data_IF_863782340384
#
_entry.id   IF_863782340384
#
_cell.length_a   1.000
_cell.length_b   1.000
_cell.length_c   1.000
_cell.angle_alpha   90.00
_cell.angle_beta   90.00
_cell.angle_gamma   90.00
#
_symmetry.space_group_name_H-M   'P 1'
#
loop_
_entity.id
_entity.type
_entity.pdbx_description
1 polymer ?
#
# COMPACT_ATOMS: atom_id res chain seq x y z
N UNK A 1 3.35 28.73 -6.70
CA UNK A 1 2.88 29.61 -6.02
C UNK A 1 1.25 29.32 -6.53
N UNK A 2 0.36 28.92 -6.56
CA UNK A 2 -0.78 28.50 -7.30
C UNK A 2 -1.83 29.86 -6.75
N UNK A 3 -2.39 30.31 -8.11
CA UNK A 3 -2.87 31.11 -8.16
C UNK A 3 -3.96 31.79 -8.10
N UNK A 4 -4.88 30.50 -7.36
CA UNK A 4 -6.59 30.59 -7.72
C UNK A 4 -7.29 30.06 -6.69
N UNK A 5 -6.67 29.95 -5.22
CA UNK A 5 -7.61 29.89 -4.15
C UNK A 5 -7.58 31.20 -2.57
N UNK A 6 -8.55 31.80 -2.93
CA UNK A 6 -8.92 32.45 -1.67
C UNK A 6 -8.88 32.45 -0.57
N UNK A 7 -8.76 30.73 -0.01
CA UNK A 7 -8.94 29.76 0.89
C UNK A 7 -6.99 29.37 0.57
N UNK A 8 -6.39 29.85 1.59
CA UNK A 8 -4.85 28.90 1.97
C UNK A 8 -5.21 27.04 2.02
N UNK A 9 -4.98 26.87 0.61
CA UNK A 9 -4.81 25.50 0.50
C UNK A 9 -3.61 24.54 1.34
N UNK A 10 -3.52 24.88 3.00
CA UNK A 10 -2.94 24.18 3.96
C UNK A 10 -2.90 22.91 3.57
N UNK A 11 -1.98 21.89 3.50
CA UNK A 11 -1.85 20.56 3.25
C UNK A 11 -2.05 20.03 5.00
N UNK A 12 -3.07 18.80 5.03
CA UNK A 12 -3.24 18.52 6.10
C UNK A 12 -2.07 18.67 7.00
N UNK A 13 -2.51 19.00 8.11
CA UNK A 13 -1.11 18.28 8.98
C UNK A 13 -0.88 17.29 9.51
N UNK A 14 -0.05 16.28 8.88
CA UNK A 14 0.45 15.03 9.49
C UNK A 14 -0.11 14.31 10.65
N UNK A 15 -0.45 13.48 10.99
CA UNK A 15 -1.07 12.55 12.28
C UNK A 15 0.19 12.80 12.79
N UNK A 16 1.60 12.08 12.15
CA UNK A 16 2.61 11.73 12.81
C UNK A 16 3.58 12.95 12.42
N UNK A 17 4.69 12.74 13.18
CA UNK A 17 5.96 13.72 12.51
C UNK A 17 6.92 12.71 12.50
N UNK A 18 7.76 13.27 11.41
CA UNK A 18 8.52 12.66 10.66
C UNK A 18 9.85 12.75 11.92
N UNK A 19 10.82 11.26 12.48
CA UNK A 19 11.73 11.25 13.09
C UNK A 19 13.02 11.56 12.64
N UNK A 20 13.23 10.93 11.64
CA UNK A 20 14.42 10.80 10.89
C UNK A 20 14.06 10.42 9.72
N UNK A 21 15.19 10.47 8.52
CA UNK A 21 15.60 10.00 7.34
C UNK A 21 15.58 8.06 7.65
N UNK A 22 15.18 7.62 6.87
CA UNK A 22 14.98 6.01 6.30
C UNK A 22 16.41 5.55 6.38
N UNK A 23 16.86 4.64 6.96
CA UNK A 23 18.30 4.22 7.02
C UNK A 23 18.28 3.09 5.89
N UNK A 24 19.48 2.81 6.04
CA UNK A 24 20.32 1.93 4.25
C UNK A 24 19.56 0.35 4.38
N UNK A 25 19.25 0.55 5.30
CA UNK A 25 18.57 -1.61 5.70
C UNK A 25 16.71 -1.43 5.75
N UNK A 26 16.37 -0.47 5.73
CA UNK A 26 14.75 0.30 5.96
C UNK A 26 14.48 0.15 4.52
N UNK A 27 15.49 1.41 3.73
CA UNK A 27 15.51 1.24 2.29
C UNK A 27 15.50 -0.57 1.19
N UNK A 28 16.56 -1.01 1.63
CA UNK A 28 16.45 -2.23 1.41
C UNK A 28 15.38 -3.40 1.53
N UNK A 29 14.81 -3.01 2.98
CA UNK A 29 13.52 -3.61 3.46
C UNK A 29 12.19 -3.47 2.38
N UNK A 30 11.95 -2.13 2.34
CA UNK A 30 11.64 -1.81 1.09
C UNK A 30 11.51 -2.20 -0.29
N UNK A 31 12.95 -2.16 -1.04
CA UNK A 31 12.62 -3.15 -1.79
C UNK A 31 12.41 -4.33 -2.03
N UNK A 32 12.75 -5.22 -1.39
CA UNK A 32 12.56 -6.52 -0.88
C UNK A 32 10.81 -6.45 -1.14
N UNK A 33 10.07 -6.10 -0.26
CA UNK A 33 8.84 -6.12 -0.02
C UNK A 33 8.09 -6.10 -1.71
N UNK A 34 8.86 -4.68 -2.00
CA UNK A 34 7.93 -4.31 -3.78
C UNK A 34 8.26 -5.79 -4.02
N UNK A 35 9.85 -6.31 -4.33
CA UNK A 35 9.60 -7.36 -5.38
C UNK A 35 9.20 -8.79 -4.88
N UNK A 36 8.92 -8.86 -3.53
CA UNK A 36 7.41 -10.17 -3.09
C UNK A 36 6.08 -9.78 -3.29
N UNK A 37 5.64 -8.53 -3.79
CA UNK A 37 4.25 -8.23 -4.13
C UNK A 37 3.84 -8.91 -5.30
N UNK A 38 4.12 -9.31 -6.45
CA UNK A 38 4.00 -10.22 -7.26
C UNK A 38 3.45 -11.59 -6.91
N UNK A 39 4.59 -12.14 -6.07
CA UNK A 39 4.26 -13.47 -5.68
C UNK A 39 2.91 -12.82 -4.65
N UNK A 40 2.90 -12.27 -3.52
CA UNK A 40 1.95 -11.87 -2.78
C UNK A 40 0.50 -12.39 -3.77
N UNK A 41 0.35 -10.86 -4.23
CA UNK A 41 -0.23 -11.07 -5.65
C UNK A 41 -0.73 -12.47 -6.15
N UNK A 42 -0.42 -13.01 -6.36
CA UNK A 42 -0.45 -14.47 -7.11
C UNK A 42 -1.00 -15.28 -5.91
N UNK A 43 -0.56 -15.29 -4.96
CA UNK A 43 -0.65 -15.99 -3.81
C UNK A 43 -2.39 -15.31 -3.22
N UNK A 44 -2.71 -14.37 -3.01
CA UNK A 44 -3.96 -14.51 -2.82
C UNK A 44 -5.09 -14.20 -3.95
N UNK A 45 -4.44 -14.15 -5.40
CA UNK A 45 -5.70 -14.69 -6.43
C UNK A 45 -6.31 -16.00 -5.90
N UNK A 46 -4.86 -17.02 -6.02
CA UNK A 46 -5.48 -18.41 -5.44
C UNK A 46 -6.33 -18.89 -4.51
N UNK A 47 -6.08 -18.27 -3.13
CA UNK A 47 -6.39 -18.35 -2.00
C UNK A 47 -7.89 -17.83 -2.21
N UNK A 48 -8.57 -16.68 -2.93
CA UNK A 48 -9.45 -15.93 -3.71
C UNK A 48 -10.47 -16.89 -4.00
N UNK A 49 -10.20 -17.39 -4.97
CA UNK A 49 -10.57 -18.46 -6.10
C UNK A 49 -11.08 -19.68 -5.02
N UNK A 50 -9.65 -20.16 -4.75
CA UNK A 50 -10.02 -21.30 -3.40
C UNK A 50 -11.36 -21.71 -2.04
N UNK A 51 -11.16 -19.95 -2.10
CA UNK A 51 -12.60 -19.55 -0.87
C UNK A 51 -13.96 -19.22 -1.93
N UNK A 52 -14.35 -18.98 -2.84
CA UNK A 52 -14.96 -18.69 -3.75
C UNK A 52 -16.05 -17.05 -3.80
N UNK A 53 -14.58 -16.25 -2.97
CA UNK A 53 -14.74 -15.16 -2.59
C UNK A 53 -14.84 -14.32 -4.25
N UNK A 54 -15.77 -13.38 -4.66
CA UNK A 54 -16.44 -12.87 -5.30
C UNK A 54 -15.39 -11.32 -5.93
N UNK A 55 -14.10 -11.28 -5.43
CA UNK A 55 -13.02 -10.23 -5.73
C UNK A 55 -12.23 -10.26 -6.73
N UNK A 56 -11.90 -9.34 -7.83
CA UNK A 56 -10.86 -9.59 -8.75
C UNK A 56 -9.99 -8.87 -7.81
N UNK A 57 -8.72 -9.04 -7.23
CA UNK A 57 -7.56 -8.90 -7.19
C UNK A 57 -6.70 -8.34 -7.92
N UNK A 58 -6.82 -6.66 -7.90
CA UNK A 58 -5.70 -6.33 -8.43
C UNK A 58 -3.91 -5.58 -8.33
N UNK A 59 -4.09 -5.89 -6.86
CA UNK A 59 -2.77 -5.65 -6.29
C UNK A 59 -3.05 -6.62 -4.94
N UNK A 60 -1.82 -6.82 -3.93
CA UNK A 60 -1.36 -7.09 -2.85
C UNK A 60 -0.04 -6.83 -2.64
N UNK A 61 -0.07 -5.99 -1.02
CA UNK A 61 0.94 -5.56 -0.36
C UNK A 61 1.14 -5.87 0.84
N UNK A 62 1.98 -6.36 1.43
CA UNK A 62 2.99 -6.33 2.95
C UNK A 62 2.80 -4.86 3.40
N UNK A 63 2.72 -4.39 4.49
CA UNK A 63 2.65 -3.24 5.02
C UNK A 63 4.16 -3.65 5.37
N UNK A 64 4.96 -2.32 5.80
CA UNK A 64 6.82 -2.19 6.11
C UNK A 64 7.05 -2.89 6.87
N UNK A 65 6.50 -3.82 7.95
CA UNK A 65 7.04 -4.25 9.17
C UNK A 65 6.20 -6.03 8.76
N UNK A 66 5.57 -6.17 7.85
CA UNK A 66 4.70 -7.12 7.39
C UNK A 66 3.77 -7.61 8.79
N UNK A 67 3.29 -6.64 9.46
CA UNK A 67 2.31 -6.98 10.25
C UNK A 67 0.95 -7.54 9.78
N UNK A 68 0.52 -6.47 8.48
CA UNK A 68 -0.72 -6.56 7.75
C UNK A 68 -0.67 -6.82 6.46
N UNK A 69 -1.19 -7.47 5.33
CA UNK A 69 -1.85 -7.51 4.02
C UNK A 69 -2.83 -6.98 3.55
N UNK A 70 -2.14 -5.81 2.89
CA UNK A 70 -3.44 -5.16 2.03
C UNK A 70 -3.72 -5.71 0.62
N UNK A 71 -5.17 -5.56 0.27
CA UNK A 71 -5.79 -6.55 -0.41
C UNK A 71 -6.71 -5.38 -1.39
N UNK A 72 -6.27 -5.02 -2.51
CA UNK A 72 -6.94 -4.31 -3.50
C UNK A 72 -7.30 -5.06 -4.49
N UNK A 73 -9.02 -5.05 -4.47
CA UNK A 73 -9.89 -5.80 -5.71
C UNK A 73 -10.44 -4.86 -6.16
N UNK A 74 -11.45 -4.95 -7.07
CA UNK A 74 -12.43 -4.60 -7.63
C UNK A 74 -13.91 -5.71 -7.25
N UNK A 75 -14.60 -5.60 -6.57
CA UNK A 75 -16.56 -5.50 -5.94
C UNK A 75 -16.82 -5.73 -7.27
N UNK A 76 -17.39 -6.61 -7.62
CA UNK A 76 -19.21 -6.52 -8.62
C UNK A 76 -19.89 -6.14 -7.78
N UNK A 77 -20.75 -4.90 -8.39
CA UNK A 77 -21.67 -4.50 -7.18
C UNK A 77 -23.10 -5.47 -7.06
#
# INVERSE_FOLDING_TARGET
KCSGCTTGCAAPVPERRVVRAAQPEEIERLRLLREDEDRVRRITRERVLKFGLKMKVTEAEWQFDRNKLTIYFTAER
#
